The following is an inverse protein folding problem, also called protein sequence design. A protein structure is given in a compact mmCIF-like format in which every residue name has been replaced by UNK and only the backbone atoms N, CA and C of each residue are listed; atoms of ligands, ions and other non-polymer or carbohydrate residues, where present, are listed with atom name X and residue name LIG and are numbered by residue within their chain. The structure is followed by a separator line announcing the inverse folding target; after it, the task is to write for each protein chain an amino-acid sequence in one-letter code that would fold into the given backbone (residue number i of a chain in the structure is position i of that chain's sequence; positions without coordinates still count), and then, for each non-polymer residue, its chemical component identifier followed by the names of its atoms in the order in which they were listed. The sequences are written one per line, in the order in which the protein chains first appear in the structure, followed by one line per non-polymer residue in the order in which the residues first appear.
data_IF_156141205873
#
_entry.id   IF_156141205873
#
_cell.length_a   1.000
_cell.length_b   1.000
_cell.length_c   1.000
_cell.angle_alpha   90.00
_cell.angle_beta   90.00
_cell.angle_gamma   90.00
#
_symmetry.space_group_name_H-M   'P 1'
#
loop_
_entity.id
_entity.type
_entity.pdbx_description
1 polymer ?
#
# COMPACT_ATOMS: atom_id res chain seq x y z
N UNK A 1 20.42 4.19 -6.86
CA UNK A 1 18.76 4.50 -7.45
C UNK A 1 18.85 3.24 -8.08
N UNK A 2 18.03 1.74 -7.78
CA UNK A 2 17.70 1.30 -8.77
C UNK A 2 16.46 1.46 -9.40
N UNK A 3 17.12 1.93 -11.13
CA UNK A 3 15.34 1.94 -11.88
C UNK A 3 14.73 0.83 -11.85
N UNK A 4 13.39 0.97 -11.39
CA UNK A 4 12.58 -0.49 -11.57
C UNK A 4 12.68 -0.24 -12.91
N UNK A 5 12.89 -1.38 -13.75
CA UNK A 5 13.24 -1.36 -15.30
C UNK A 5 12.09 -2.10 -15.57
N UNK A 6 10.82 -2.24 -16.60
CA UNK A 6 9.95 -2.65 -16.62
C UNK A 6 10.51 -3.90 -17.69
N UNK A 7 9.53 -5.26 -17.79
CA UNK A 7 10.11 -6.77 -18.29
C UNK A 7 10.53 -5.86 -19.50
N UNK A 8 11.48 -6.67 -20.38
CA UNK A 8 12.27 -6.51 -21.90
C UNK A 8 11.09 -6.83 -22.80
N UNK A 9 11.09 -6.33 -24.00
CA UNK A 9 10.35 -7.32 -25.06
C UNK A 9 10.91 -8.11 -25.49
N UNK A 10 11.84 -8.53 -24.83
CA UNK A 10 12.70 -10.32 -25.00
C UNK A 10 11.96 -10.67 -23.95
N UNK A 11 12.33 -10.50 -22.87
CA UNK A 11 11.78 -11.31 -21.67
C UNK A 11 10.04 -11.68 -21.39
N UNK A 12 9.32 -10.30 -22.73
CA UNK A 12 7.46 -10.61 -22.56
C UNK A 12 7.37 -11.54 -23.61
N UNK A 13 8.57 -11.44 -24.63
CA UNK A 13 8.36 -12.87 -26.01
C UNK A 13 8.32 -14.02 -25.19
N UNK A 14 9.52 -13.95 -24.34
CA UNK A 14 9.88 -15.03 -23.95
C UNK A 14 8.86 -15.92 -22.77
N UNK A 15 7.99 -15.53 -22.13
CA UNK A 15 6.92 -15.57 -21.32
C UNK A 15 6.14 -15.76 -22.29
N UNK A 16 5.53 -15.21 -23.61
CA UNK A 16 4.10 -15.22 -23.81
C UNK A 16 4.67 -17.19 -24.83
N UNK A 17 5.75 -17.21 -25.46
CA UNK A 17 6.62 -18.46 -25.90
C UNK A 17 6.10 -19.60 -24.80
N UNK A 18 6.73 -19.98 -23.54
CA UNK A 18 5.98 -20.69 -22.57
C UNK A 18 4.61 -21.11 -22.48
N UNK A 19 3.92 -19.85 -21.86
CA UNK A 19 2.17 -20.19 -22.45
C UNK A 19 2.01 -20.88 -23.79
N UNK A 20 2.55 -20.40 -25.21
CA UNK A 20 2.50 -20.91 -25.97
C UNK A 20 2.49 -23.02 -26.34
N UNK A 21 4.04 -22.83 -26.03
CA UNK A 21 4.26 -24.36 -26.14
C UNK A 21 3.89 -25.30 -25.19
N UNK A 22 3.47 -24.21 -23.85
CA UNK A 22 2.19 -25.40 -22.62
C UNK A 22 1.04 -25.95 -23.27
N UNK A 23 0.63 -24.55 -23.93
CA UNK A 23 -1.08 -25.24 -24.89
C UNK A 23 -0.45 -26.25 -25.73
N UNK A 24 0.07 -25.66 -26.98
CA UNK A 24 0.48 -26.94 -28.06
C UNK A 24 0.56 -28.31 -27.03
N UNK A 25 0.99 -28.29 -26.09
CA UNK A 25 1.67 -29.63 -25.45
C UNK A 25 0.00 -29.95 -24.91
N UNK A 26 -0.72 -29.76 -24.21
CA UNK A 26 -2.17 -29.92 -23.69
C UNK A 26 -2.50 -30.62 -25.31
N UNK A 27 -3.00 -29.69 -25.91
CA UNK A 27 -3.56 -30.15 -27.33
C UNK A 27 -3.24 -31.11 -27.92
N UNK A 28 -1.71 -31.57 -27.70
CA UNK A 28 -1.05 -33.01 -28.25
C UNK A 28 -1.13 -34.04 -27.28
N UNK A 29 -1.99 -33.71 -25.95
CA UNK A 29 -2.07 -34.81 -24.71
C UNK A 29 -3.61 -34.90 -24.93
N UNK A 30 -4.50 -34.05 -25.20
CA UNK A 30 -5.71 -34.36 -25.25
C UNK A 30 -6.32 -34.88 -26.45
N UNK A 31 -5.52 -35.06 -27.77
CA UNK A 31 -6.60 -35.96 -28.91
C UNK A 31 -7.17 -35.56 -29.42
N UNK A 32 -7.70 -34.49 -29.55
CA UNK A 32 -8.61 -34.18 -30.38
C UNK A 32 -9.15 -34.28 -31.37
N UNK A 33 -10.40 -34.81 -32.31
CA UNK A 33 -10.67 -34.86 -33.22
C UNK A 33 -10.90 -33.83 -33.98
N UNK A 34 -11.13 -33.69 -35.03
CA UNK A 34 -11.93 -32.43 -36.15
C UNK A 34 -13.28 -32.01 -35.58
N UNK A 35 -13.78 -32.72 -35.19
CA UNK A 35 -15.11 -32.17 -34.72
C UNK A 35 -14.47 -31.63 -33.63
N UNK A 36 -14.72 -32.00 -32.29
CA UNK A 36 -13.83 -31.74 -31.07
C UNK A 36 -13.05 -30.37 -31.13
N UNK A 37 -11.80 -30.10 -32.18
CA UNK A 37 -11.29 -29.10 -32.51
C UNK A 37 -12.17 -27.97 -33.10
N UNK A 38 -13.23 -28.04 -33.89
CA UNK A 38 -14.02 -27.32 -34.32
C UNK A 38 -15.11 -26.87 -33.47
N UNK A 39 -15.16 -27.76 -32.03
CA UNK A 39 -15.76 -27.11 -31.10
C UNK A 39 -15.27 -26.02 -30.34
N UNK A 40 -13.87 -25.75 -30.11
CA UNK A 40 -13.05 -25.46 -29.25
C UNK A 40 -12.65 -23.86 -30.01
N UNK A 41 -12.71 -24.17 -31.17
CA UNK A 41 -12.78 -22.74 -31.97
C UNK A 41 -14.02 -21.72 -31.75
N UNK A 42 -15.43 -22.68 -32.03
CA UNK A 42 -16.32 -21.87 -32.38
C UNK A 42 -16.49 -21.34 -30.74
N UNK A 43 -15.87 -21.79 -29.49
CA UNK A 43 -15.48 -21.37 -28.27
C UNK A 43 -14.59 -20.92 -27.80
N UNK A 44 -13.91 -20.13 -28.42
CA UNK A 44 -12.89 -19.81 -28.24
C UNK A 44 -12.25 -18.31 -27.66
N UNK A 45 -13.56 -17.65 -27.34
CA UNK A 45 -13.46 -16.24 -26.27
C UNK A 45 -13.49 -16.60 -25.14
N UNK A 46 -14.40 -18.25 -24.76
CA UNK A 46 -14.51 -18.94 -23.07
C UNK A 46 -13.23 -19.32 -23.26
N UNK A 47 -12.66 -20.04 -24.08
CA UNK A 47 -11.13 -21.01 -23.94
C UNK A 47 -9.91 -19.71 -23.67
N UNK A 48 -10.22 -18.76 -24.23
CA UNK A 48 -9.44 -17.39 -24.26
C UNK A 48 -8.78 -16.81 -22.57
N UNK A 49 -10.34 -16.94 -21.71
CA UNK A 49 -10.77 -16.07 -20.92
C UNK A 49 -10.64 -16.83 -19.89
N UNK A 50 -10.62 -18.41 -20.24
CA UNK A 50 -10.22 -19.70 -19.02
C UNK A 50 -8.47 -19.56 -18.98
N UNK A 51 -7.95 -19.11 -20.59
CA UNK A 51 -6.23 -19.33 -20.29
C UNK A 51 -6.18 -17.99 -19.54
N UNK A 52 -6.17 -17.14 -19.78
CA UNK A 52 -6.00 -15.03 -19.30
C UNK A 52 -6.13 -15.76 -17.75
N UNK A 53 -7.31 -16.34 -17.21
CA UNK A 53 -7.45 -16.50 -15.51
C UNK A 53 -6.32 -17.17 -14.99
N UNK A 54 -6.03 -18.42 -15.43
CA UNK A 54 -5.02 -19.71 -15.18
C UNK A 54 -3.50 -18.78 -15.54
N UNK A 55 -3.12 -17.89 -16.72
CA UNK A 55 -1.96 -17.29 -16.96
C UNK A 55 -1.81 -15.91 -15.57
N UNK A 56 -2.61 -15.73 -15.67
CA UNK A 56 -2.61 -14.35 -14.36
C UNK A 56 -2.20 -14.52 -13.22
N UNK A 57 -2.82 -15.76 -12.57
CA UNK A 57 -2.81 -16.50 -11.52
C UNK A 57 -1.04 -17.17 -11.23
N UNK A 58 -0.50 -18.35 -12.53
CA UNK A 58 0.46 -18.41 -12.65
C UNK A 58 1.49 -17.50 -12.65
N UNK A 59 1.28 -15.94 -13.43
CA UNK A 59 2.72 -15.12 -13.43
C UNK A 59 2.50 -14.43 -12.35
N UNK A 60 1.23 -14.29 -11.84
CA UNK A 60 1.60 -13.36 -10.65
C UNK A 60 2.20 -14.12 -9.28
N UNK A 61 2.01 -15.52 -9.69
CA UNK A 61 3.02 -16.61 -8.58
C UNK A 61 4.56 -16.18 -8.66
N UNK A 62 4.49 -16.96 -9.97
CA UNK A 62 6.02 -16.53 -10.28
C UNK A 62 6.98 -15.44 -10.84
N UNK A 63 5.97 -14.35 -10.53
CA UNK A 63 6.85 -12.82 -10.45
C UNK A 63 7.12 -12.68 -9.01
N UNK A 64 6.93 -12.88 -8.14
CA UNK A 64 6.57 -12.76 -6.75
C UNK A 64 8.38 -13.54 -6.18
N UNK A 65 8.66 -12.42 -5.99
CA UNK A 65 10.25 -13.09 -5.37
C UNK A 65 9.82 -13.93 -4.35
N UNK A 66 10.18 -15.57 -4.21
CA UNK A 66 10.19 -16.38 -2.55
C UNK A 66 10.96 -15.80 -1.16
N UNK A 67 11.66 -14.49 -1.27
CA UNK A 67 12.26 -13.83 -0.08
C UNK A 67 11.06 -13.56 0.75
N UNK A 68 11.63 -14.09 1.64
CA UNK A 68 10.48 -14.13 2.90
C UNK A 68 8.87 -14.80 2.60
N UNK A 69 8.86 -15.37 1.81
CA UNK A 69 7.88 -16.16 1.82
C UNK A 69 7.02 -16.71 2.73
N UNK A 70 7.93 -17.33 4.27
CA UNK A 70 7.58 -18.42 5.17
C UNK A 70 7.02 -17.35 6.20
N UNK A 71 7.09 -15.86 5.82
CA UNK A 71 6.40 -14.38 6.65
C UNK A 71 5.20 -14.09 6.23
N UNK A 72 4.48 -15.38 6.08
CA UNK A 72 2.99 -15.07 5.98
C UNK A 72 2.43 -15.80 6.66
N UNK A 73 1.00 -15.84 6.75
CA UNK A 73 -0.07 -16.10 8.20
C UNK A 73 -1.36 -15.96 7.83
N UNK A 74 -2.11 -16.95 7.42
CA UNK A 74 -3.54 -16.48 7.33
C UNK A 74 -4.16 -15.42 8.59
N UNK A 75 -5.12 -15.03 7.87
CA UNK A 75 -5.55 -13.60 8.47
C UNK A 75 -7.26 -13.47 8.47
N UNK A 76 -7.53 -12.85 8.92
CA UNK A 76 -9.21 -13.34 9.32
C UNK A 76 -9.40 -11.86 9.54
N UNK A 77 -8.60 -11.01 10.26
CA UNK A 77 -8.90 -9.22 10.34
C UNK A 77 -9.14 -8.56 9.54
N UNK A 78 -10.05 -7.66 9.88
CA UNK A 78 -10.75 -6.59 8.71
C UNK A 78 -11.57 -5.22 9.54
N UNK A 79 -11.71 -4.68 8.62
CA UNK A 79 -12.61 -3.65 9.05
C UNK A 79 -13.81 -3.49 9.72
N UNK A 80 -13.58 -3.71 10.89
CA UNK A 80 -14.77 -3.56 12.05
C UNK A 80 -15.71 -2.60 12.49
N UNK A 81 -14.69 -1.86 12.75
CA UNK A 81 -15.40 -0.17 12.95
C UNK A 81 -15.80 0.74 12.34
N UNK A 82 -16.75 -0.12 10.98
CA UNK A 82 -17.33 1.11 10.36
C UNK A 82 -16.85 1.18 8.96
N UNK A 83 -15.87 1.55 8.65
CA UNK A 83 -15.08 2.13 7.86
C UNK A 83 -15.49 0.93 6.43
N UNK A 84 -16.03 1.41 5.47
CA UNK A 84 -15.80 0.49 4.28
C UNK A 84 -15.52 1.46 3.25
N UNK A 85 -15.17 2.65 2.71
CA UNK A 85 -14.19 3.39 1.74
C UNK A 85 -14.11 4.87 1.84
N UNK A 86 -12.98 5.09 1.18
CA UNK A 86 -12.45 6.55 1.49
C UNK A 86 -13.64 7.51 1.67
N UNK A 87 -13.32 8.41 2.22
CA UNK A 87 -14.20 9.93 2.10
C UNK A 87 -14.36 10.33 0.72
N UNK A 88 -14.65 11.13 0.35
CA UNK A 88 -14.22 12.45 -1.08
C UNK A 88 -12.88 13.20 -0.49
N UNK A 89 -12.43 13.38 -1.42
CA UNK A 89 -11.11 14.08 -1.68
C UNK A 89 -11.70 15.50 -0.79
N UNK A 90 -13.00 15.82 -1.39
CA UNK A 90 -13.21 17.42 -0.92
C UNK A 90 -13.43 17.03 1.08
N UNK A 91 -13.97 16.03 0.94
CA UNK A 91 -14.32 15.93 2.52
C UNK A 91 -13.01 15.94 3.39
N UNK A 92 -11.62 14.93 2.98
CA UNK A 92 -10.58 14.89 3.61
C UNK A 92 -10.15 16.09 3.56
N UNK A 93 -9.90 17.01 2.50
CA UNK A 93 -9.07 18.23 2.53
C UNK A 93 -9.90 18.88 3.16
N UNK A 94 -11.24 18.97 3.84
CA UNK A 94 -11.66 20.23 4.33
C UNK A 94 -11.46 19.91 6.03
N UNK A 95 -11.62 18.37 6.14
CA UNK A 95 -11.01 18.06 7.49
C UNK A 95 -9.35 17.98 7.49
N UNK A 96 -8.81 18.34 6.71
CA UNK A 96 -7.16 18.86 7.16
C UNK A 96 -7.26 20.38 6.67
N UNK A 97 -7.79 20.59 6.55
CA UNK A 97 -7.73 22.75 6.48
C UNK A 97 -8.05 22.87 8.13
N UNK A 98 -8.80 21.95 9.18
CA UNK A 98 -9.11 22.14 10.45
C UNK A 98 -8.42 21.53 11.03
N UNK A 99 -7.66 21.01 10.92
CA UNK A 99 -6.54 20.62 12.05
C UNK A 99 -5.27 21.04 11.87
N UNK A 100 -4.55 21.11 10.28
CA UNK A 100 -3.73 21.80 9.91
C UNK A 100 -3.85 23.28 9.09
N UNK A 101 -4.25 24.19 9.51
CA UNK A 101 -4.46 25.90 9.09
C UNK A 101 -3.21 26.17 8.47
N UNK A 102 -3.55 26.51 6.40
CA UNK A 102 -2.70 26.97 5.79
C UNK A 102 -2.07 25.87 5.36
N UNK A 103 -2.27 24.48 5.10
CA UNK A 103 -2.08 23.02 4.62
C UNK A 103 -1.92 23.23 2.80
N UNK A 104 -2.86 24.13 2.84
CA UNK A 104 -3.35 24.37 1.12
C UNK A 104 -4.56 23.54 0.46
N UNK A 105 -4.13 22.82 -0.86
CA UNK A 105 -5.39 22.14 -1.53
C UNK A 105 -4.63 21.27 -2.41
N UNK A 106 -5.73 20.80 -2.88
CA UNK A 106 -5.38 19.15 -4.14
C UNK A 106 -6.33 19.39 -5.32
N UNK A 107 -5.35 18.84 -6.24
CA UNK A 107 -6.51 18.46 -7.29
C UNK A 107 -7.50 17.83 -7.22
N UNK A 108 -8.66 17.88 -6.47
CA UNK A 108 -9.80 17.08 -6.75
C UNK A 108 -10.33 16.56 -8.21
N UNK A 109 -9.72 16.88 -9.11
CA UNK A 109 -10.33 16.08 -10.02
C UNK A 109 -9.60 15.23 -10.73
N UNK A 110 -8.28 14.80 -9.83
CA UNK A 110 -7.96 13.07 -10.21
C UNK A 110 -8.63 12.17 -9.31
N UNK A 111 -9.48 12.57 -8.71
CA UNK A 111 -10.17 11.46 -7.72
C UNK A 111 -11.35 11.01 -8.56
N UNK A 112 -11.45 11.55 -9.35
CA UNK A 112 -12.66 11.75 -10.78
C UNK A 112 -12.09 10.35 -12.04
N UNK A 113 -11.11 10.16 -11.28
CA UNK A 113 -10.53 8.81 -12.27
C UNK A 113 -10.73 7.44 -11.65
N UNK A 114 -10.70 6.33 -12.56
CA UNK A 114 -10.95 5.07 -11.86
C UNK A 114 -9.50 4.86 -10.70
N UNK A 115 -10.21 4.29 -9.88
CA UNK A 115 -9.52 3.45 -8.53
C UNK A 115 -8.12 2.31 -9.00
N UNK A 116 -7.55 2.74 -9.06
CA UNK A 116 -6.50 1.48 -9.31
C UNK A 116 -6.17 0.36 -8.76
N UNK A 117 -6.26 -0.59 -9.21
CA UNK A 117 -6.16 -2.09 -8.77
C UNK A 117 -5.26 -2.27 -7.49
N UNK A 118 -5.98 -2.62 -6.56
CA UNK A 118 -5.28 -2.92 -5.36
C UNK A 118 -5.28 -1.56 -4.38
N UNK A 119 -5.96 -0.76 -4.61
CA UNK A 119 -6.27 0.94 -3.63
C UNK A 119 -7.73 0.43 -3.33
N UNK A 120 -7.64 0.64 -2.24
CA UNK A 120 -9.18 0.81 -1.54
C UNK A 120 -9.51 2.73 -2.18
N UNK A 121 -9.71 3.28 -2.28
CA UNK A 121 -9.70 4.45 -2.70
C UNK A 121 -8.83 5.29 -2.76
N UNK A 122 -9.04 6.32 -3.17
CA UNK A 122 -8.38 7.93 -3.37
C UNK A 122 -8.07 8.57 -2.00
N UNK A 123 -6.96 9.16 -1.63
CA UNK A 123 -6.59 9.57 -0.46
C UNK A 123 -6.15 10.68 0.02
N UNK A 124 -6.61 12.14 0.09
CA UNK A 124 -5.92 13.45 0.38
C UNK A 124 -4.57 13.68 1.10
N UNK A 125 -3.05 13.48 0.84
CA UNK A 125 -2.22 13.48 1.67
C UNK A 125 -1.85 14.56 1.73
N UNK A 126 -1.54 15.72 2.78
CA UNK A 126 -0.61 16.71 2.77
C UNK A 126 0.89 16.44 2.51
N UNK A 127 2.20 17.05 1.79
CA UNK A 127 3.30 17.31 1.29
C UNK A 127 3.19 17.64 3.04
N UNK A 128 4.65 16.55 3.44
CA UNK A 128 4.68 16.81 5.07
C UNK A 128 5.42 18.31 5.27
N UNK A 129 6.04 18.61 4.48
CA UNK A 129 6.75 19.51 4.14
C UNK A 129 6.20 21.38 4.75
N UNK A 130 4.61 20.76 4.36
CA UNK A 130 4.09 22.18 4.85
C UNK A 130 3.60 22.08 5.88
N UNK A 131 3.62 20.75 6.90
CA UNK A 131 3.45 20.81 8.00
C UNK A 131 4.45 20.80 8.71
N UNK A 132 5.91 20.58 8.83
CA UNK A 132 6.78 21.13 9.41
C UNK A 132 8.19 20.19 8.29
N UNK A 133 9.58 21.42 9.34
CA UNK A 133 10.97 21.21 8.66
C UNK A 133 11.23 19.87 8.45
N UNK A 134 11.05 18.97 9.31
CA UNK A 134 11.89 17.46 8.90
C UNK A 134 10.76 16.46 9.07
N UNK A 135 10.59 15.86 8.55
CA UNK A 135 9.72 14.02 8.78
C UNK A 135 9.45 13.73 9.97
N UNK A 136 10.15 13.49 10.93
CA UNK A 136 9.88 13.20 12.29
C UNK A 136 9.12 14.14 13.05
N UNK A 137 9.15 15.63 12.65
CA UNK A 137 8.49 16.77 13.02
C UNK A 137 7.25 16.45 12.33
N UNK A 138 7.17 16.50 11.29
CA UNK A 138 6.05 15.70 10.51
C UNK A 138 5.02 15.19 11.42
N UNK A 139 5.50 13.77 11.63
CA UNK A 139 5.36 12.72 12.35
C UNK A 139 4.73 12.84 13.07
N UNK A 140 5.60 13.66 14.35
CA UNK A 140 4.74 14.15 15.91
C UNK A 140 4.04 15.61 15.70
N UNK A 141 3.82 15.97 14.79
CA UNK A 141 2.59 16.91 15.06
C UNK A 141 1.20 15.91 13.91
N UNK A 142 1.28 14.90 13.60
CA UNK A 142 0.04 14.11 13.06
C UNK A 142 -0.26 13.14 14.58
N UNK A 143 1.05 12.86 15.08
CA UNK A 143 0.31 12.13 16.44
C UNK A 143 -0.31 12.83 17.55
N UNK A 144 -0.18 14.24 17.76
CA UNK A 144 -0.71 15.21 18.26
C UNK A 144 -2.04 15.82 18.10
N UNK A 145 -2.23 15.70 17.07
CA UNK A 145 -3.97 15.90 15.65
C UNK A 145 -4.59 14.61 16.43
N UNK A 146 -3.55 13.43 15.78
CA UNK A 146 -4.87 12.14 16.66
C UNK A 146 -4.90 11.88 18.13
N UNK A 147 -4.35 12.33 18.54
CA UNK A 147 -4.32 12.07 20.21
C UNK A 147 -5.40 13.30 20.92
N UNK A 148 -5.74 14.58 20.05
CA UNK A 148 -6.73 15.56 20.31
C UNK A 148 -8.13 14.81 19.97
N UNK A 149 -7.88 14.80 18.26
CA UNK A 149 -9.01 13.85 17.84
C UNK A 149 -9.77 12.70 18.50
N UNK A 150 -8.80 12.02 18.87
CA UNK A 150 -9.28 10.89 19.49
C UNK A 150 -9.77 11.17 21.59
N UNK A 151 -9.93 12.57 21.73
CA UNK A 151 -10.07 13.00 23.04
C UNK A 151 -9.27 12.18 24.29
N UNK A 152 -7.74 12.24 23.90
CA UNK A 152 -6.35 12.04 24.64
C UNK A 152 -6.45 9.96 24.52
N UNK A 153 -7.19 9.56 24.27
CA UNK A 153 -7.77 8.29 23.61
C UNK A 153 -6.86 7.58 22.78
N UNK A 154 -5.08 8.01 22.67
CA UNK A 154 -3.88 7.94 22.10
C UNK A 154 -2.63 7.71 22.64
N UNK A 155 -2.06 6.59 22.29
CA UNK A 155 -0.55 6.12 23.25
C UNK A 155 0.35 6.02 22.32
N UNK A 156 1.67 6.93 21.99
CA UNK A 156 2.85 6.72 21.81
C UNK A 156 3.47 6.30 22.36
N UNK A 157 4.01 4.98 22.13
CA UNK A 157 5.12 4.00 22.80
C UNK A 157 6.37 4.61 22.55
N UNK A 158 6.15 5.56 21.60
CA UNK A 158 7.62 6.54 20.54
C UNK A 158 8.03 7.60 20.82
N UNK A 159 7.23 7.76 22.44
CA UNK A 159 7.28 9.54 22.51
C UNK A 159 8.34 10.06 22.88
N UNK A 160 9.51 10.74 22.18
CA UNK A 160 10.66 11.44 22.62
C UNK A 160 11.69 10.31 22.14
N UNK A 161 11.13 9.55 21.18
CA UNK A 161 12.00 8.35 20.30
C UNK A 161 11.96 8.99 19.02
N UNK A 162 11.09 9.60 18.35
CA UNK A 162 11.26 9.75 16.75
C UNK A 162 11.80 11.85 16.81
N UNK A 163 13.16 11.14 15.81
CA UNK A 163 13.54 11.63 15.07
C UNK A 163 14.71 11.60 14.13
N UNK A 164 15.07 12.61 13.31
CA UNK A 164 16.28 12.04 11.71
C UNK A 164 17.35 11.15 12.18
N UNK A 165 17.40 10.45 13.48
CA UNK A 165 18.19 9.68 13.64
C UNK A 165 17.77 7.88 13.59
N UNK A 166 16.30 8.05 13.94
CA UNK A 166 15.38 7.02 14.36
C UNK A 166 14.68 6.73 13.67
N UNK A 167 13.88 8.14 12.93
CA UNK A 167 12.70 7.33 12.08
C UNK A 167 13.39 8.22 10.78
N UNK A 168 12.39 7.47 9.42
CA UNK A 168 13.27 7.77 7.95
C UNK A 168 12.22 7.33 7.34
N UNK A 169 12.14 7.61 6.46
CA UNK A 169 11.24 7.07 5.19
C UNK A 169 12.12 5.68 4.10
N UNK A 170 11.39 5.12 3.85
CA UNK A 170 12.02 3.86 2.63
C UNK A 170 12.55 4.56 1.64
N UNK A 171 13.94 4.20 1.29
CA UNK A 171 14.21 4.72 -0.13
C UNK A 171 13.21 5.15 -1.69
N UNK A 172 12.30 3.55 -1.15
CA UNK A 172 11.66 3.08 -2.56
C UNK A 172 10.17 4.29 -2.12
N UNK A 173 9.59 4.29 -0.87
CA UNK A 173 8.67 5.55 -0.46
C UNK A 173 8.73 6.74 -0.62
N UNK A 174 9.87 7.39 0.18
CA UNK A 174 10.37 8.81 -0.89
C UNK A 174 10.61 9.26 -1.80
N UNK A 175 11.37 8.12 -2.73
CA UNK A 175 10.91 8.52 -4.37
C UNK A 175 9.46 8.53 -4.94
N UNK A 176 8.74 7.72 -4.60
CA UNK A 176 7.32 7.87 -4.99
C UNK A 176 6.44 8.63 -4.47
N UNK A 177 6.93 8.81 -3.41
CA UNK A 177 6.04 10.75 -2.82
C UNK A 177 7.26 12.03 -3.97
N UNK A 178 7.88 11.61 -3.95
CA UNK A 178 8.94 13.07 -4.98
C UNK A 178 7.93 12.51 -6.09
N UNK A 179 7.95 11.36 -6.87
CA UNK A 179 7.16 11.48 -8.56
C UNK A 179 5.80 11.62 -7.98
N UNK A 180 4.81 11.70 -6.99
CA UNK A 180 3.96 12.34 -7.16
C UNK A 180 3.78 13.57 -7.23
N UNK A 181 4.70 14.04 -6.12
CA UNK A 181 4.70 15.77 -5.75
C UNK A 181 5.16 16.40 -7.25
N UNK A 182 5.65 15.99 -8.13
CA UNK A 182 6.28 16.49 -9.45
C UNK A 182 5.29 16.17 -10.10
N UNK A 183 4.18 15.00 -10.19
CA UNK A 183 3.38 15.46 -10.97
C UNK A 183 1.96 16.31 -10.58
N UNK A 184 2.30 16.19 -9.17
CA UNK A 184 1.16 17.52 -8.16
C UNK A 184 1.75 18.62 -8.15
N UNK A 185 2.67 19.41 -8.72
CA UNK A 185 3.50 20.32 -8.27
C UNK A 185 3.13 21.36 -7.89
N UNK A 186 1.99 21.85 -8.76
CA UNK A 186 1.06 23.22 -8.30
C UNK A 186 -0.02 22.58 -7.21
N UNK A 187 0.00 21.85 -6.27
CA UNK A 187 -0.95 21.85 -5.11
C UNK A 187 0.26 20.86 -3.73
N UNK A 188 -0.45 21.56 -2.70
CA UNK A 188 0.46 21.17 -1.27
C UNK A 188 -0.21 20.08 -1.09
N UNK A 189 -1.53 19.80 -0.95
CA UNK A 189 -1.94 17.93 -0.52
C UNK A 189 -1.93 17.41 -2.30
N UNK A 190 -1.29 15.99 -1.77
CA UNK A 190 -1.55 15.08 -3.13
C UNK A 190 -2.64 13.88 -2.78
N UNK A 191 -3.25 14.00 -3.81
CA UNK A 191 -4.07 12.76 -4.06
C UNK A 191 -3.59 11.50 -4.14
N UNK A 192 -3.48 10.64 -3.45
CA UNK A 192 -2.86 9.31 -3.35
C UNK A 192 -4.04 7.99 -3.39
N UNK A 193 -3.99 7.04 -4.54
CA UNK A 193 -4.33 5.99 -4.50
C UNK A 193 -3.71 4.89 -3.42
N UNK A 194 -4.52 4.70 -2.51
CA UNK A 194 -4.16 3.80 -1.38
C UNK A 194 -4.78 2.49 -0.40
N UNK A 195 -4.56 2.24 0.15
CA UNK A 195 -4.93 0.90 1.28
C UNK A 195 -4.70 1.10 2.42
N UNK A 196 -5.62 0.55 3.40
CA UNK A 196 -4.81 0.55 5.27
C UNK A 196 -4.34 -0.54 5.40
N UNK A 197 -3.85 -1.31 4.98
CA UNK A 197 -3.19 -2.89 5.01
C UNK A 197 -4.17 -4.15 4.44
N UNK A 198 -5.26 -4.23 4.17
CA UNK A 198 -5.93 -5.38 3.98
C UNK A 198 -5.24 -6.06 3.02
N UNK A 199 -4.85 -5.46 1.81
CA UNK A 199 -3.97 -6.14 0.69
C UNK A 199 -2.59 -7.30 1.57
N UNK A 200 -2.39 -6.81 2.57
CA UNK A 200 -1.06 -7.25 2.75
C UNK A 200 -0.94 -8.00 4.39
N UNK A 201 -2.49 -8.28 4.41
CA UNK A 201 -2.66 -8.61 6.45
C UNK A 201 -1.93 -10.04 6.26
N UNK A 202 -1.52 -9.89 7.66
CA UNK A 202 -0.74 -11.55 7.68
C UNK A 202 0.41 -11.39 7.21
N UNK A 203 0.79 -10.31 6.24
CA UNK A 203 2.36 -10.85 5.98
C UNK A 203 3.26 -9.84 6.80
N UNK A 204 4.51 -10.11 6.93
CA UNK A 204 5.47 -9.52 7.67
C UNK A 204 5.78 -8.08 7.00
N UNK A 205 6.22 -6.90 7.22
CA UNK A 205 6.43 -5.97 6.60
C UNK A 205 7.52 -5.94 5.42
N UNK A 206 8.68 -6.93 6.14
CA UNK A 206 10.03 -7.18 4.69
C UNK A 206 9.05 -8.29 3.42
N UNK A 207 8.48 -8.96 3.85
CA UNK A 207 7.39 -9.42 3.08
C UNK A 207 6.63 -9.04 2.31
N UNK A 208 5.63 -8.41 3.05
CA UNK A 208 4.91 -6.89 1.93
C UNK A 208 5.67 -6.07 1.18
N UNK A 209 6.84 -5.55 1.36
CA UNK A 209 7.56 -4.92 0.73
C UNK A 209 8.28 -5.32 -1.04
N UNK A 210 8.93 -7.13 -0.87
CA UNK A 210 8.72 -7.93 -1.34
C UNK A 210 7.79 -7.89 -2.39
N UNK A 211 6.71 -8.28 -2.01
CA UNK A 211 5.73 -8.56 -3.00
C UNK A 211 4.89 -6.80 -3.18
N UNK A 212 5.14 -5.87 -3.21
CA UNK A 212 4.64 -4.89 -3.64
C UNK A 212 4.47 -4.65 -5.44
N UNK A 213 3.84 -4.52 -6.19
CA UNK A 213 3.54 -4.82 -7.36
C UNK A 213 4.70 -3.16 -8.09
N UNK A 214 4.87 -3.22 -9.15
CA UNK A 214 6.37 -1.81 -9.93
C UNK A 214 5.86 -0.52 -9.09
N UNK A 215 4.21 0.00 -9.49
CA UNK A 215 4.15 1.04 -9.10
C UNK A 215 3.32 1.29 -7.91
N UNK A 216 3.54 0.04 -6.66
CA UNK A 216 3.23 -0.05 -5.43
C UNK A 216 4.05 0.23 -4.29
N UNK A 217 4.14 1.20 -3.32
CA UNK A 217 4.70 1.56 -1.89
C UNK A 217 4.44 1.00 -0.46
N UNK A 218 5.29 1.73 0.17
CA UNK A 218 4.52 1.61 1.61
C UNK A 218 4.27 2.28 1.87
N UNK A 219 3.31 2.78 2.65
CA UNK A 219 3.02 4.34 3.36
C UNK A 219 3.50 4.31 5.20
N UNK A 220 4.21 5.71 5.17
CA UNK A 220 4.89 5.65 6.13
C UNK A 220 3.97 6.16 7.16
N UNK A 221 4.41 6.65 8.13
CA UNK A 221 3.85 7.19 9.98
C UNK A 221 3.15 8.15 9.34
N UNK A 222 3.61 9.19 9.13
CA UNK A 222 3.52 10.56 8.32
C UNK A 222 1.94 10.57 7.70
N UNK A 223 1.64 9.79 6.41
CA UNK A 223 0.56 9.28 5.55
C UNK A 223 -0.54 8.64 6.64
N UNK A 224 0.00 7.51 7.07
CA UNK A 224 -1.10 6.92 8.01
C UNK A 224 -1.69 7.82 8.75
N UNK A 225 -1.48 7.96 9.45
CA UNK A 225 -1.34 9.09 10.39
C UNK A 225 -2.58 10.01 10.12
N UNK A 226 -2.53 10.86 8.89
CA UNK A 226 -3.37 11.78 7.82
C UNK A 226 -4.43 10.79 7.94
N UNK A 227 -4.41 9.39 6.93
CA UNK A 227 -5.45 8.22 6.40
C UNK A 227 -6.18 8.40 7.60
N UNK A 228 -5.79 8.02 9.21
CA UNK A 228 -6.33 7.73 10.57
C UNK A 228 -7.31 9.54 10.43
N UNK A 229 -6.56 10.47 10.87
CA UNK A 229 -7.68 11.93 10.78
C UNK A 229 -8.75 12.01 10.00
N UNK A 230 -8.54 11.88 9.22
CA UNK A 230 -9.83 11.71 7.34
C UNK A 230 -10.78 11.04 8.08
N UNK A 231 -10.45 9.63 8.88
CA UNK A 231 -10.98 8.26 8.71
C UNK A 231 -11.35 7.54 10.00
N UNK A 232 -11.79 8.69 10.99
CA UNK A 232 -11.98 8.28 12.29
C UNK A 232 -12.19 7.12 12.94
N UNK A 233 -13.37 6.80 11.81
CA UNK A 233 -14.37 5.26 12.07
C UNK A 233 -12.90 4.13 11.85
N UNK A 234 -11.47 4.45 11.30
CA UNK A 234 -10.54 2.93 11.54
C UNK A 234 -10.27 3.13 12.75
N UNK A 235 -9.83 2.34 12.72
CA UNK A 235 -8.86 1.57 14.57
C UNK A 235 -9.71 2.17 15.78
N UNK A 236 -11.26 1.59 16.00
CA UNK A 236 -12.31 1.74 17.09
C UNK A 236 -12.32 0.34 17.77
N UNK A 237 -11.62 -0.87 17.29
CA UNK A 237 -12.38 -1.81 17.70
C UNK A 237 -11.29 -3.05 18.05
N UNK A 238 -11.36 -3.62 18.51
CA UNK A 238 -9.90 -4.42 19.36
C UNK A 238 -9.39 -5.50 18.34
N UNK A 239 -10.45 -5.58 17.65
CA UNK A 239 -10.08 -6.84 16.35
C UNK A 239 -10.09 -5.94 14.85
N UNK A 240 -9.99 -4.58 14.75
CA UNK A 240 -9.78 -3.99 13.68
C UNK A 240 -8.38 -4.67 13.07
N UNK A 241 -8.19 -4.32 11.82
CA UNK A 241 -6.93 -4.65 11.40
C UNK A 241 -5.67 -3.71 11.75
N UNK A 242 -4.68 -4.25 12.46
CA UNK A 242 -3.75 -3.00 12.83
C UNK A 242 -2.92 -2.30 11.59
N UNK A 243 -2.37 -1.18 11.47
CA UNK A 243 -1.61 -0.84 9.81
C UNK A 243 -0.09 -0.74 10.22
N UNK A 244 0.92 -1.53 9.53
CA UNK A 244 1.98 -1.57 9.48
C UNK A 244 2.49 -0.46 8.51
N UNK A 245 3.50 0.39 8.99
CA UNK A 245 3.99 1.78 8.57
C UNK A 245 4.94 1.23 7.58
N UNK A 246 4.87 0.33 6.66
CA UNK A 246 5.90 -0.19 5.67
C UNK A 246 6.47 0.55 4.71
N UNK A 247 6.02 2.22 4.99
CA UNK A 247 7.00 3.27 4.25
C UNK A 247 8.14 3.37 5.25
N UNK A 248 8.23 3.20 6.11
CA UNK A 248 9.10 4.15 6.92
C UNK A 248 9.67 2.96 7.89
N UNK A 249 10.97 3.02 8.49
CA UNK A 249 12.02 2.40 9.10
C UNK A 249 12.31 3.19 10.62
N UNK A 250 12.41 2.33 11.53
CA UNK A 250 12.64 2.49 12.54
C UNK A 250 13.89 2.35 13.62
N UNK A 251 14.67 2.85 14.01
CA UNK A 251 15.92 2.61 15.20
C UNK A 251 15.67 2.44 16.62
N UNK A 252 15.32 1.46 17.24
CA UNK A 252 14.90 0.86 18.43
C UNK A 252 15.85 1.27 19.09
N UNK A 253 16.04 2.17 20.20
CA UNK A 253 17.18 2.68 21.06
C UNK A 253 18.06 1.26 21.86
N UNK A 254 16.99 0.58 22.03
CA UNK A 254 17.29 -1.05 22.70
C UNK A 254 17.54 -2.20 21.73
N UNK A 255 17.93 -1.83 20.80
CA UNK A 255 17.93 -2.88 19.91
C UNK A 255 19.24 -3.02 19.25
N UNK A 256 20.17 -4.04 19.18
CA UNK A 256 21.17 -3.66 18.20
C UNK A 256 21.30 -3.93 16.91
N UNK A 257 20.09 -4.29 16.39
CA UNK A 257 19.60 -4.06 14.65
C UNK A 257 19.29 -2.45 14.21
N UNK A 258 20.12 -2.19 13.49
CA UNK A 258 19.31 -0.47 13.47
C UNK A 258 18.78 -0.54 11.72
N UNK A 259 17.50 0.01 12.01
CA UNK A 259 16.37 0.21 11.18
C UNK A 259 15.68 -1.44 11.30
N UNK A 260 15.83 -1.90 11.92
CA UNK A 260 15.26 -3.40 12.03
C UNK A 260 13.85 -3.75 11.83
N UNK A 261 12.96 -2.22 12.42
CA UNK A 261 11.60 -2.16 12.81
C UNK A 261 10.84 -1.55 12.00
N UNK A 262 9.82 -1.55 11.73
CA UNK A 262 8.65 -0.44 11.09
C UNK A 262 7.90 -0.08 12.29
N UNK A 263 7.42 1.10 11.95
CA UNK A 263 6.15 1.91 12.84
C UNK A 263 5.10 1.32 13.16
N UNK A 264 4.05 1.24 13.86
CA UNK A 264 2.54 0.91 13.53
C UNK A 264 1.72 1.34 14.25
N UNK A 265 0.04 1.43 13.81
CA UNK A 265 -1.09 1.64 14.14
C UNK A 265 -1.79 0.96 14.63
N UNK A 266 -2.14 0.72 15.91
CA UNK A 266 -3.21 -0.26 16.36
C UNK A 266 -4.17 0.12 17.37
N UNK A 267 -4.80 -0.56 17.90
CA UNK A 267 -5.97 -0.43 18.65
C UNK A 267 -5.84 -1.49 19.85
N UNK A 268 -5.61 -0.94 21.41
CA UNK A 268 -5.96 -2.11 22.08
C UNK A 268 -6.23 -0.87 23.82
N UNK A 269 -6.83 -1.86 24.52
CA UNK A 269 -7.12 -0.91 25.85
C UNK A 269 -8.14 0.23 25.71
N UNK A 270 -8.60 0.42 24.54
CA UNK A 270 -10.11 0.82 24.71
C UNK A 270 -8.82 2.49 23.75
N UNK A 271 -8.35 2.34 23.38
CA UNK A 271 -7.73 3.66 22.51
C UNK A 271 -6.68 3.39 21.23
N UNK A 272 -6.41 4.56 20.44
CA UNK A 272 -5.59 3.91 19.48
C UNK A 272 -3.80 4.00 20.14
N UNK A 273 -3.10 3.40 19.59
CA UNK A 273 -1.71 3.35 19.88
C UNK A 273 -0.86 3.33 18.34
N UNK A 274 0.70 4.42 18.99
CA UNK A 274 1.48 4.65 17.68
C UNK A 274 2.61 3.42 18.41
N UNK A 275 3.96 2.55 17.67
CA UNK A 275 4.76 1.93 18.00
C UNK A 275 5.05 1.15 17.03
N UNK A 276 5.91 0.49 17.19
CA UNK A 276 7.03 -0.42 16.00
C UNK A 276 7.51 -1.59 16.42
N UNK A 277 7.64 -2.50 15.88
CA UNK A 277 8.01 -3.55 16.07
C UNK A 277 8.93 -4.66 14.58
N UNK A 278 9.75 -5.68 14.97
CA UNK A 278 10.37 -5.88 13.99
C UNK A 278 9.54 -6.38 12.45
N UNK A 279 10.24 -5.54 11.38
CA UNK A 279 10.13 -5.94 9.73
C UNK A 279 9.92 -7.33 9.73
N UNK A 280 10.24 -8.52 10.42
CA UNK A 280 10.49 -9.64 10.49
C UNK A 280 9.37 -10.50 10.95
N UNK A 281 8.56 -9.79 11.89
CA UNK A 281 7.17 -9.97 12.69
C UNK A 281 6.29 -10.24 11.82
N UNK A 282 5.48 -11.73 11.69
CA UNK A 282 4.59 -11.64 10.91
C UNK A 282 3.15 -11.89 12.43
N UNK A 283 2.31 -11.32 11.90
CA UNK A 283 1.08 -11.31 12.60
C UNK A 283 -0.02 -11.12 11.94
N UNK A 284 -1.10 -12.22 12.32
CA UNK A 284 -2.41 -12.41 11.82
C UNK A 284 -3.54 -11.00 12.03
N UNK A 285 -2.88 -9.94 12.94
CA UNK A 285 -3.69 -8.85 13.10
C UNK A 285 -3.55 -7.63 12.60
N UNK A 286 -1.72 -8.13 11.46
CA UNK A 286 -1.31 -6.97 11.35
C UNK A 286 -1.65 -6.54 9.51
N UNK A 287 -1.38 -5.42 8.76
CA UNK A 287 -1.54 -5.41 7.36
C UNK A 287 -0.57 -4.59 7.00
N UNK A 288 0.17 -4.37 5.81
CA UNK A 288 1.04 -3.02 5.27
C UNK A 288 0.33 -2.55 5.04
N UNK A 289 0.32 -1.40 4.88
CA UNK A 289 -0.78 -0.13 3.90
C UNK A 289 0.29 0.07 3.09
N UNK A 290 -0.28 0.41 1.81
CA UNK A 290 0.89 0.53 0.90
C UNK A 290 -0.41 1.78 0.05
N UNK A 291 0.47 2.66 -0.90
CA UNK A 291 -0.28 3.47 -1.74
C UNK A 291 0.30 2.98 -3.47
N UNK A 292 -0.31 4.03 -4.32
CA UNK A 292 0.09 3.33 -5.83
C UNK A 292 -0.07 4.43 -6.21
N UNK A 293 1.15 4.35 -7.36
CA UNK A 293 1.25 5.31 -8.34
C UNK A 293 0.37 5.26 -9.53
N UNK A 294 -0.25 6.00 -9.97
CA UNK A 294 -0.86 5.61 -10.93
C UNK A 294 -0.37 5.83 -12.71
N UNK A 295 -0.22 5.11 -13.04
CA UNK A 295 -0.10 4.74 -14.98
C UNK A 295 0.06 6.43 -15.40
N UNK A 296 1.02 6.75 -15.75
CA UNK A 296 0.91 8.45 -16.32
C UNK A 296 -0.30 7.90 -17.39
N UNK A 297 -1.25 9.28 -17.41
CA UNK A 297 -1.94 9.25 -18.37
C UNK A 297 -1.62 9.73 -19.47
N UNK A 298 -2.04 9.10 -21.02
CA UNK A 298 -1.66 8.89 -21.74
C UNK A 298 -1.89 10.57 -22.72
N UNK A 299 -0.99 11.67 -22.66
CA UNK A 299 -1.05 12.99 -22.98
C UNK A 299 -1.64 12.28 -24.52
N UNK A 300 -3.36 12.94 -24.32
CA UNK A 300 -3.80 13.27 -25.18
C UNK A 300 -3.03 14.62 -26.27
#
# INVERSE_FOLDING_TARGET
MQTITQATAGQIKQINRFGSDAIEKVLGELGLDNPGAQRVIEHGDEFAEAIRTAALASLEDLSVSDKFKDEEVESNYGYLSGYRKPRSITEQTNILRQIFPGVGFADEKLAERAVPANAEGWFAIPKWQTIAPTYSEAVEKVLDAIKKARNDKFYNYRDGQINEQRLRQTTKTASMFQKLSDEQKDHDILVVAAQFGIRHRGRSVRRAREVFVTNEFGLGAFAIGIMILTHPERLQHYDDLWIDCAGDEFDDPGSDVRFGRAPYFGFSVGGVRFAAHWCAATYDFCGSASGLVPPASPKL
#
